data_IF_168334160351
#
_entry.id   IF_168334160351
#
_cell.length_a   1.000
_cell.length_b   1.000
_cell.length_c   1.000
_cell.angle_alpha   90.00
_cell.angle_beta   90.00
_cell.angle_gamma   90.00
#
_symmetry.space_group_name_H-M   'P 1'
#
loop_
_entity.id
_entity.type
_entity.pdbx_description
1 polymer ?
#
# COMPACT_ATOMS: atom_id res chain seq x y z
N UNK A 1 64.63 18.47 -9.98
CA UNK A 1 63.40 18.95 -9.25
C UNK A 1 62.25 17.33 -9.60
N UNK A 2 62.71 16.84 -8.40
CA UNK A 2 61.60 15.26 -7.93
C UNK A 2 60.79 16.17 -7.20
N UNK A 3 59.08 15.63 -7.77
CA UNK A 3 57.98 16.12 -6.90
C UNK A 3 58.00 15.80 -5.28
N UNK A 4 57.72 16.69 -5.01
CA UNK A 4 57.15 16.37 -3.59
C UNK A 4 56.65 15.13 -3.03
N UNK A 5 56.65 14.19 -2.20
CA UNK A 5 56.10 12.95 -1.80
C UNK A 5 54.76 13.83 -1.52
N UNK A 6 54.30 14.50 -1.03
CA UNK A 6 52.96 14.81 -0.37
C UNK A 6 51.90 15.10 -1.38
N UNK A 7 52.57 15.84 -2.65
CA UNK A 7 51.30 15.91 -3.91
C UNK A 7 51.11 14.48 -4.19
N UNK A 8 51.84 13.38 -4.30
CA UNK A 8 51.48 12.26 -4.89
C UNK A 8 50.47 11.32 -4.09
N UNK A 9 50.36 11.69 -2.40
CA UNK A 9 49.56 11.05 -1.47
C UNK A 9 48.29 11.08 -1.38
N UNK A 10 47.86 12.88 -1.88
CA UNK A 10 46.49 14.02 -1.78
C UNK A 10 46.11 13.40 -3.72
N UNK A 11 46.71 12.69 -4.70
CA UNK A 11 45.41 12.57 -5.59
C UNK A 11 46.09 10.86 -5.99
N UNK A 12 46.37 10.18 -4.65
CA UNK A 12 45.77 8.79 -5.06
C UNK A 12 44.95 8.30 -3.93
N UNK A 13 44.75 9.19 -2.98
CA UNK A 13 43.77 9.43 -1.64
C UNK A 13 42.51 9.37 -2.48
N UNK A 14 42.28 10.82 -3.57
CA UNK A 14 41.01 10.95 -4.17
C UNK A 14 41.02 10.25 -5.17
N UNK A 15 41.86 9.47 -5.53
CA UNK A 15 41.55 8.69 -6.83
C UNK A 15 40.56 7.21 -5.92
N UNK A 16 40.58 6.59 -5.10
CA UNK A 16 40.38 5.87 -4.51
C UNK A 16 38.82 6.15 -3.69
N UNK A 17 39.28 7.18 -3.68
CA UNK A 17 37.78 7.66 -2.74
C UNK A 17 36.67 7.82 -4.29
N UNK A 18 37.09 8.71 -5.37
CA UNK A 18 36.26 8.49 -6.21
C UNK A 18 35.87 6.91 -7.11
N UNK A 19 37.34 5.92 -7.39
CA UNK A 19 36.68 4.71 -7.33
C UNK A 19 35.58 3.79 -6.33
N UNK A 20 36.14 4.05 -5.18
CA UNK A 20 34.97 3.19 -4.35
C UNK A 20 33.15 4.19 -4.23
N UNK A 21 33.34 5.49 -4.46
CA UNK A 21 31.74 5.82 -5.01
C UNK A 21 31.61 5.98 -6.58
N UNK A 22 32.09 5.60 -7.24
CA UNK A 22 31.84 4.82 -8.39
C UNK A 22 31.84 3.65 -8.76
N UNK A 23 31.92 2.85 -7.56
CA UNK A 23 31.43 1.29 -7.37
C UNK A 23 29.97 1.05 -8.05
N UNK A 24 29.59 0.12 -8.96
CA UNK A 24 28.17 -0.03 -9.60
C UNK A 24 27.09 -0.35 -8.16
N UNK A 25 27.88 -0.69 -6.83
CA UNK A 25 26.82 -1.40 -6.41
C UNK A 25 25.83 0.03 -4.96
N UNK A 26 26.39 1.18 -5.23
CA UNK A 26 25.70 2.37 -5.14
C UNK A 26 24.76 2.79 -5.92
N UNK A 27 24.80 2.33 -7.15
CA UNK A 27 23.72 2.30 -8.64
C UNK A 27 22.87 1.25 -8.14
N UNK A 28 23.06 -0.06 -7.54
CA UNK A 28 22.04 -1.29 -8.13
C UNK A 28 20.74 -0.67 -6.39
N UNK A 29 21.71 -0.22 -5.39
CA UNK A 29 20.95 -0.04 -3.98
C UNK A 29 19.93 1.32 -4.81
N UNK A 30 20.23 2.59 -5.09
CA UNK A 30 19.86 3.20 -5.91
C UNK A 30 18.48 3.18 -6.63
N UNK A 31 18.62 1.93 -7.50
CA UNK A 31 17.90 1.65 -8.73
C UNK A 31 16.56 0.65 -8.00
N UNK A 32 17.11 -0.11 -7.14
CA UNK A 32 15.98 -1.21 -6.00
C UNK A 32 14.99 -0.39 -5.00
N UNK A 33 15.99 1.12 -4.43
CA UNK A 33 15.15 2.09 -3.61
C UNK A 33 13.88 2.59 -4.96
N UNK A 34 14.61 3.04 -5.67
CA UNK A 34 13.92 3.98 -7.15
C UNK A 34 12.54 2.81 -7.39
N UNK A 35 12.65 2.03 -7.67
CA UNK A 35 11.63 1.10 -8.04
C UNK A 35 10.97 0.40 -6.71
N UNK A 36 11.05 0.33 -5.85
CA UNK A 36 10.60 0.40 -4.76
C UNK A 36 9.61 1.62 -4.57
N UNK A 37 10.13 2.66 -4.61
CA UNK A 37 9.03 3.77 -4.48
C UNK A 37 7.88 4.03 -5.66
N UNK A 38 8.56 3.24 -6.51
CA UNK A 38 7.68 3.47 -8.29
C UNK A 38 6.42 2.62 -7.59
N UNK A 39 7.06 1.27 -7.20
CA UNK A 39 5.61 0.48 -7.12
C UNK A 39 5.21 0.60 -5.80
N UNK A 40 5.53 1.19 -4.89
CA UNK A 40 4.55 1.78 -3.60
C UNK A 40 3.87 3.05 -4.79
N UNK A 41 4.18 3.82 -5.59
CA UNK A 41 3.20 4.74 -5.73
C UNK A 41 2.42 4.24 -7.11
N UNK A 42 2.99 3.15 -7.39
CA UNK A 42 1.69 2.93 -8.97
C UNK A 42 0.27 1.80 -7.80
N UNK A 43 0.66 1.37 -6.60
CA UNK A 43 -0.10 0.73 -6.18
C UNK A 43 -0.81 1.20 -4.95
N UNK A 44 -0.60 3.05 -4.86
CA UNK A 44 -1.48 4.43 -4.17
C UNK A 44 -2.42 4.76 -5.64
N UNK A 45 -2.58 4.46 -6.81
CA UNK A 45 -2.89 4.83 -8.31
C UNK A 45 -3.82 3.74 -8.41
N UNK A 46 -3.64 2.44 -7.65
CA UNK A 46 -5.16 1.29 -8.16
C UNK A 46 -6.03 1.85 -7.36
N UNK A 47 -7.59 2.19 -7.65
CA UNK A 47 -8.59 1.85 -6.95
C UNK A 47 -8.62 0.95 -6.21
N UNK A 48 -9.08 1.28 -4.39
CA UNK A 48 -9.46 0.41 -3.73
C UNK A 48 -10.46 -0.46 -4.22
N UNK A 49 -9.91 -2.25 -4.22
CA UNK A 49 -11.37 -3.18 -4.30
C UNK A 49 -11.41 -4.50 -3.10
N UNK A 50 -12.72 -4.45 -3.19
CA UNK A 50 -13.23 -5.04 -2.28
C UNK A 50 -14.45 -6.63 -3.13
N UNK A 51 -14.28 -7.53 -2.65
CA UNK A 51 -14.93 -8.33 -3.25
C UNK A 51 -16.74 -8.42 -2.73
N UNK A 52 -17.70 -8.63 -4.29
CA UNK A 52 -18.95 -8.30 -3.77
C UNK A 52 -19.12 -9.89 -3.86
N UNK A 53 -20.18 -10.44 -3.34
CA UNK A 53 -20.37 -11.83 -3.21
C UNK A 53 -21.71 -11.61 -4.04
N UNK A 54 -22.84 -10.73 -3.80
CA UNK A 54 -24.00 -10.44 -4.86
C UNK A 54 -23.89 -10.61 -6.21
N UNK A 55 -22.48 -9.79 -6.90
CA UNK A 55 -22.08 -9.94 -8.23
C UNK A 55 -21.66 -10.95 -8.84
N UNK A 56 -21.06 -12.15 -8.07
CA UNK A 56 -20.85 -13.57 -8.30
C UNK A 56 -22.48 -14.64 -8.98
N UNK A 57 -23.43 -14.21 -8.52
CA UNK A 57 -24.75 -14.71 -8.61
C UNK A 57 -25.49 -15.44 -10.00
N UNK A 58 -24.45 -16.08 -10.84
CA UNK A 58 -24.61 -16.48 -11.85
C UNK A 58 -25.20 -18.21 -11.82
N UNK A 59 -26.25 -18.54 -11.31
CA UNK A 59 -26.94 -19.84 -11.33
C UNK A 59 -25.91 -21.11 -10.88
N UNK A 60 -25.42 -21.00 -10.38
CA UNK A 60 -24.54 -22.37 -8.98
C UNK A 60 -23.94 -21.08 -7.95
N UNK A 61 -24.81 -21.87 -7.23
CA UNK A 61 -24.52 -21.38 -5.71
C UNK A 61 -23.45 -22.34 -5.06
N UNK A 62 -22.71 -23.25 -6.32
CA UNK A 62 -21.09 -23.87 -5.33
C UNK A 62 -20.04 -23.32 -5.89
N UNK A 63 -20.33 -22.31 -6.80
CA UNK A 63 -18.80 -22.33 -7.63
C UNK A 63 -17.85 -21.06 -7.24
N UNK A 64 -18.60 -19.87 -7.09
CA UNK A 64 -17.98 -18.24 -7.70
C UNK A 64 -17.40 -17.80 -6.55
N UNK A 65 -16.24 -17.35 -6.02
CA UNK A 65 -15.72 -16.08 -4.91
C UNK A 65 -17.15 -15.19 -5.56
N UNK A 66 -17.03 -14.24 -4.73
CA UNK A 66 -17.54 -12.79 -4.97
C UNK A 66 -16.62 -12.09 -6.18
N UNK A 67 -17.27 -11.16 -7.09
CA UNK A 67 -16.58 -10.10 -7.96
C UNK A 67 -16.24 -9.41 -7.58
N UNK A 68 -14.98 -8.58 -8.37
CA UNK A 68 -13.81 -7.81 -7.40
C UNK A 68 -14.68 -6.99 -7.96
N UNK A 69 -14.45 -5.10 -6.55
CA UNK A 69 -15.17 -4.41 -6.89
C UNK A 69 -14.19 -3.35 -6.77
N UNK A 70 -14.47 -2.27 -7.44
CA UNK A 70 -13.83 -0.79 -7.54
C UNK A 70 -14.70 -0.27 -6.38
N UNK A 71 -14.24 0.65 -5.22
CA UNK A 71 -14.23 1.22 -3.68
C UNK A 71 -14.68 2.45 -4.11
N UNK A 72 -16.19 2.70 -4.60
CA UNK A 72 -16.20 3.82 -4.59
C UNK A 72 -16.29 5.39 -3.39
N UNK A 73 -16.54 4.59 -2.63
CA UNK A 73 -16.42 5.26 -1.24
C UNK A 73 -16.41 4.26 -0.20
N UNK A 74 -15.56 4.85 0.99
CA UNK A 74 -15.23 4.30 2.26
C UNK A 74 -15.39 5.21 3.32
N UNK A 75 -15.99 4.54 4.38
CA UNK A 75 -16.36 5.39 5.84
C UNK A 75 -16.81 4.44 7.30
N UNK A 76 -16.44 5.09 8.16
CA UNK A 76 -16.28 4.93 9.43
C UNK A 76 -17.69 5.02 10.04
N UNK A 77 -18.78 4.17 10.05
CA UNK A 77 -20.41 5.20 10.64
C UNK A 77 -20.86 4.00 11.39
N UNK A 78 -21.48 4.61 12.37
CA UNK A 78 -22.22 3.57 13.33
C UNK A 78 -23.95 2.80 12.53
N UNK A 79 -23.98 1.86 12.73
CA UNK A 79 -25.00 1.22 11.87
C UNK A 79 -26.49 1.56 12.57
N UNK A 80 -27.72 1.94 12.06
CA UNK A 80 -28.56 1.57 13.19
C UNK A 80 -28.70 0.75 14.55
N UNK A 81 -28.92 1.19 15.48
CA UNK A 81 -29.06 0.17 16.50
C UNK A 81 -30.28 -0.40 16.46
N UNK A 82 -30.44 -2.06 16.83
CA UNK A 82 -31.67 -2.53 16.90
C UNK A 82 -32.43 -1.81 18.48
N UNK A 83 -34.04 -2.00 18.40
CA UNK A 83 -35.08 -1.14 18.88
C UNK A 83 -34.54 -1.77 20.62
N UNK A 84 -33.88 -3.33 20.70
CA UNK A 84 -33.68 -3.83 22.15
C UNK A 84 -32.36 -3.47 22.72
N UNK A 85 -31.52 -2.25 22.00
CA UNK A 85 -29.98 -2.35 22.37
C UNK A 85 -29.86 -1.47 23.54
N UNK A 86 -29.14 -1.75 24.41
CA UNK A 86 -29.21 -1.67 25.90
C UNK A 86 -27.96 -0.16 25.69
N UNK A 87 -27.99 0.44 26.23
CA UNK A 87 -27.00 1.57 26.71
C UNK A 87 -25.71 1.16 27.34
N UNK A 88 -26.15 0.29 28.47
CA UNK A 88 -25.12 -0.55 29.75
C UNK A 88 -24.98 -1.36 28.53
N UNK A 89 -24.66 -1.96 27.40
CA UNK A 89 -23.70 -2.86 26.58
C UNK A 89 -22.62 -1.91 26.34
N UNK A 90 -22.79 -0.83 26.55
CA UNK A 90 -21.37 0.38 25.59
C UNK A 90 -22.29 1.24 24.75
N UNK A 91 -20.93 1.81 24.16
CA UNK A 91 -21.26 2.64 22.96
C UNK A 91 -21.78 1.91 21.52
N UNK A 92 -22.61 2.46 20.52
CA UNK A 92 -22.46 1.69 19.52
C UNK A 92 -21.52 1.60 18.22
N UNK A 93 -21.60 -0.21 17.98
CA UNK A 93 -20.56 -0.54 17.02
C UNK A 93 -20.48 0.14 15.99
N UNK A 94 -19.47 0.50 15.46
CA UNK A 94 -18.93 1.11 14.35
C UNK A 94 -18.60 0.44 13.40
N UNK A 95 -19.06 0.65 11.98
CA UNK A 95 -18.69 -0.19 11.59
C UNK A 95 -17.74 0.46 9.62
N UNK A 96 -16.54 -0.41 9.23
CA UNK A 96 -15.79 0.09 8.21
C UNK A 96 -16.95 -0.48 6.96
N UNK A 97 -17.40 0.75 6.31
CA UNK A 97 -18.45 0.40 5.85
C UNK A 97 -17.93 0.85 3.97
N UNK A 98 -17.55 0.28 2.92
CA UNK A 98 -17.15 0.02 1.71
C UNK A 98 -18.55 0.13 0.67
N UNK A 99 -18.67 1.43 0.21
CA UNK A 99 -19.64 1.45 -0.95
C UNK A 99 -19.00 0.81 -2.56
N UNK A 100 -19.74 0.03 -3.32
CA UNK A 100 -19.11 -0.46 -4.11
C UNK A 100 -19.59 -0.28 -5.61
N UNK A 101 -18.56 0.33 -6.45
CA UNK A 101 -19.05 0.83 -8.28
C UNK A 101 -20.10 0.04 -8.67
N UNK A 102 -20.39 -1.12 -8.38
CA UNK A 102 -21.64 -2.37 -8.60
C UNK A 102 -23.17 -1.94 -7.91
N UNK A 103 -22.92 -0.95 -6.90
CA UNK A 103 -23.79 -0.41 -6.12
C UNK A 103 -24.30 -1.22 -4.76
N UNK A 104 -23.23 -2.11 -4.47
CA UNK A 104 -23.59 -3.09 -3.56
C UNK A 104 -22.81 -2.62 -2.28
N UNK A 105 -23.69 -2.59 -0.92
CA UNK A 105 -22.09 -2.03 0.28
C UNK A 105 -21.81 -3.23 1.41
N UNK A 106 -20.61 -3.24 1.82
CA UNK A 106 -20.08 -4.01 2.86
C UNK A 106 -19.95 -3.28 4.00
N UNK A 107 -20.44 -3.93 5.36
CA UNK A 107 -20.23 -3.80 6.69
C UNK A 107 -19.38 -4.80 7.41
N UNK A 108 -18.08 -4.32 8.14
CA UNK A 108 -17.50 -4.92 8.95
C UNK A 108 -17.21 -4.42 10.03
N UNK A 109 -17.09 -5.06 11.15
CA UNK A 109 -17.29 -4.33 12.54
C UNK A 109 -16.01 -3.77 12.17
N UNK A 110 -15.84 -2.87 12.90
CA UNK A 110 -14.43 -1.63 13.12
C UNK A 110 -13.86 -1.91 14.11
N UNK A 111 -12.80 -2.90 14.54
CA UNK A 111 -11.41 -3.38 15.31
C UNK A 111 -11.49 -2.12 16.38
#
# INVERSE_FOLDING_TARGET
MTPDPEESSIVTLSRTVHDMLSGSALDEDARAIAQQIRDRNLSMLLPEQEWCEDCSRDIDAAAEPGMPQDVADRSIEPLPLPPDWDPDWGPAPLYDVAYLACGHTLAHLAS
#
